data_IF_179260169060
#
_entry.id   IF_179260169060
#
_cell.length_a   1.000
_cell.length_b   1.000
_cell.length_c   1.000
_cell.angle_alpha   90.00
_cell.angle_beta   90.00
_cell.angle_gamma   90.00
#
_symmetry.space_group_name_H-M   'P 1'
#
loop_
_entity.id
_entity.type
_entity.pdbx_description
1 polymer ?
#
# COMPACT_ATOMS: atom_id res chain seq x y z
N UNK A 1 -5.32 34.88 -7.79
CA UNK A 1 -4.99 34.13 -8.39
C UNK A 1 -4.85 32.96 -6.32
N UNK A 2 -6.60 32.08 -6.39
CA UNK A 2 -6.83 31.72 -4.59
C UNK A 2 -6.40 30.45 -4.47
N UNK A 3 -5.84 30.09 -3.73
CA UNK A 3 -5.47 28.64 -3.48
C UNK A 3 -6.79 28.29 -2.76
N UNK A 4 -7.20 26.94 -3.11
CA UNK A 4 -8.72 26.52 -2.74
C UNK A 4 -9.26 26.78 -1.40
N UNK A 5 -10.34 26.98 -0.56
CA UNK A 5 -10.82 27.78 0.16
C UNK A 5 -11.50 26.36 1.07
N UNK A 6 -10.54 25.22 0.73
CA UNK A 6 -11.38 24.21 1.24
C UNK A 6 -10.05 23.26 2.11
N UNK A 7 -10.72 22.63 3.47
CA UNK A 7 -9.52 21.53 4.06
C UNK A 7 -9.07 20.53 3.55
N UNK A 8 -7.80 19.85 3.24
CA UNK A 8 -8.32 18.56 2.63
C UNK A 8 -8.43 17.92 3.67
N UNK A 9 -8.64 16.36 2.81
CA UNK A 9 -8.87 15.41 3.23
C UNK A 9 -7.78 14.23 3.34
N UNK A 10 -7.62 13.72 4.70
CA UNK A 10 -6.26 12.58 4.81
C UNK A 10 -7.19 11.31 4.35
N UNK A 11 -6.42 10.59 2.99
CA UNK A 11 -6.94 9.31 2.75
C UNK A 11 -6.09 8.55 3.24
N UNK A 12 -5.76 7.16 3.54
CA UNK A 12 -4.96 6.26 3.55
C UNK A 12 -5.35 5.08 2.99
N UNK A 13 -4.74 4.28 2.08
CA UNK A 13 -5.10 3.11 1.42
C UNK A 13 -4.80 2.31 2.27
N UNK A 14 -4.04 2.21 3.44
CA UNK A 14 -4.28 0.94 4.21
C UNK A 14 -5.05 0.23 4.46
N UNK A 15 -6.26 0.86 4.58
CA UNK A 15 -7.54 0.32 4.52
C UNK A 15 -8.20 -0.52 3.53
N UNK A 16 -7.88 -0.28 2.19
CA UNK A 16 -8.53 -1.12 0.97
C UNK A 16 -6.82 -1.92 0.34
N UNK A 17 -5.79 -1.42 0.86
CA UNK A 17 -4.70 -2.28 0.10
C UNK A 17 -3.52 -2.73 1.30
N UNK A 18 -2.93 -3.25 0.72
CA UNK A 18 -1.84 -4.06 1.38
C UNK A 18 -0.20 -2.79 1.89
N UNK A 19 -0.50 -1.70 1.30
CA UNK A 19 0.40 -0.64 1.23
C UNK A 19 -0.51 0.93 2.22
N UNK A 20 0.95 1.32 2.87
CA UNK A 20 0.37 2.32 3.45
C UNK A 20 0.56 3.51 2.14
N UNK A 21 0.03 4.17 1.96
CA UNK A 21 -0.59 5.73 1.07
C UNK A 21 -1.49 7.24 1.17
N UNK A 22 -0.92 7.16 2.62
CA UNK A 22 -1.53 8.13 3.29
C UNK A 22 -1.54 9.73 1.89
N UNK A 23 -2.27 9.98 1.80
CA UNK A 23 -2.57 11.41 0.41
C UNK A 23 -3.49 12.40 0.86
N UNK A 24 -2.99 13.73 0.81
CA UNK A 24 -4.28 14.52 0.61
C UNK A 24 -5.35 14.75 -0.58
N UNK A 25 -6.51 14.74 -0.52
CA UNK A 25 -7.61 15.28 -1.43
C UNK A 25 -7.84 16.73 -1.29
N UNK A 26 -7.87 16.94 -2.21
CA UNK A 26 -8.86 18.38 -2.27
C UNK A 26 -9.71 18.65 -3.31
N UNK A 27 -11.01 18.99 -2.95
CA UNK A 27 -11.73 19.10 -3.90
C UNK A 27 -13.19 18.61 -2.84
N UNK A 28 -14.30 18.82 -3.97
CA UNK A 28 -15.88 19.63 -3.55
C UNK A 28 -16.85 18.32 -3.67
N UNK A 29 -15.59 16.68 -3.98
CA UNK A 29 -16.85 15.76 -4.44
C UNK A 29 -17.20 14.93 -2.91
N UNK A 30 -19.21 14.92 -2.97
CA UNK A 30 -19.44 14.48 -2.27
C UNK A 30 -19.51 13.13 -1.37
N UNK A 31 -19.53 13.03 -0.07
CA UNK A 31 -19.29 11.79 0.24
C UNK A 31 -17.43 11.68 0.76
N UNK A 32 -16.67 12.49 -0.15
CA UNK A 32 -14.88 12.44 0.46
C UNK A 32 -14.67 12.19 1.59
N UNK A 33 -15.88 12.54 3.11
CA UNK A 33 -15.76 12.81 3.90
C UNK A 33 -16.23 11.36 4.85
N UNK A 34 -16.76 10.40 4.08
CA UNK A 34 -17.10 9.03 4.46
C UNK A 34 -15.87 8.06 4.93
N UNK A 35 -16.37 7.19 5.75
CA UNK A 35 -14.95 6.27 6.10
C UNK A 35 -14.74 5.59 4.86
N UNK A 36 -13.89 5.05 4.38
CA UNK A 36 -13.41 3.95 3.87
C UNK A 36 -13.76 2.51 4.05
N UNK A 37 -14.17 2.16 3.30
CA UNK A 37 -14.85 0.70 3.92
C UNK A 37 -14.22 0.03 3.06
N UNK A 38 -13.53 -1.04 3.21
CA UNK A 38 -13.00 -2.08 2.48
C UNK A 38 -14.02 -3.34 1.94
N UNK A 39 -14.19 -3.05 0.43
CA UNK A 39 -15.31 -4.53 -0.40
C UNK A 39 -14.14 -5.60 0.25
N UNK A 40 -15.10 -6.86 -0.35
CA UNK A 40 -14.65 -8.14 -0.61
C UNK A 40 -13.77 -8.20 -1.55
N UNK A 41 -13.73 -7.60 -2.74
CA UNK A 41 -12.80 -7.59 -3.79
C UNK A 41 -11.22 -6.87 -3.32
N UNK A 42 -11.33 -6.11 -1.84
CA UNK A 42 -10.04 -5.59 -1.87
C UNK A 42 -9.02 -6.52 -1.05
N UNK A 43 -7.88 -6.49 -2.02
CA UNK A 43 -7.42 -6.89 -0.89
C UNK A 43 -5.98 -6.65 0.50
N UNK A 44 -6.32 -6.38 1.24
CA UNK A 44 -6.06 -5.65 2.59
C UNK A 44 -4.27 -6.58 2.83
N UNK A 45 -4.24 -7.25 2.66
CA UNK A 45 -2.96 -8.34 3.39
C UNK A 45 -2.18 -8.78 1.79
N UNK A 46 -0.85 -8.41 2.06
CA UNK A 46 0.21 -8.83 1.20
C UNK A 46 0.09 -10.06 0.41
N UNK A 47 -0.18 -11.08 1.60
CA UNK A 47 -0.50 -12.34 0.98
C UNK A 47 -1.38 -12.30 -0.28
N UNK A 48 -1.87 -11.74 -0.31
CA UNK A 48 -3.43 -11.75 -1.35
C UNK A 48 -2.75 -11.63 -3.12
N UNK A 49 -2.15 -10.72 -2.14
CA UNK A 49 -1.46 -10.17 -4.05
C UNK A 49 -0.37 -11.09 -4.39
N UNK A 50 0.61 -11.93 -3.31
CA UNK A 50 1.52 -13.04 -4.13
C UNK A 50 1.30 -14.05 -5.14
N UNK A 51 1.73 -14.37 -5.69
CA UNK A 51 2.18 -15.73 -6.83
C UNK A 51 1.69 -17.25 -5.30
N UNK A 52 1.77 -17.84 -6.15
CA UNK A 52 1.75 -19.62 -5.34
C UNK A 52 3.29 -19.71 -4.87
N UNK A 53 3.73 -20.30 -3.85
CA UNK A 53 4.76 -20.72 -2.92
C UNK A 53 5.40 -19.36 -2.58
N UNK A 54 4.92 -18.23 -2.64
CA UNK A 54 5.47 -17.29 -1.82
C UNK A 54 4.72 -16.96 -0.58
N UNK A 55 5.55 -16.32 0.47
CA UNK A 55 4.80 -16.21 1.62
C UNK A 55 5.52 -15.18 2.39
N UNK A 56 4.59 -14.18 2.63
CA UNK A 56 4.54 -12.63 3.46
C UNK A 56 5.01 -12.88 4.63
N UNK A 57 6.04 -11.95 4.66
CA UNK A 57 6.56 -11.87 5.98
C UNK A 57 5.68 -10.55 6.85
N UNK A 58 5.19 -9.86 6.07
CA UNK A 58 4.39 -8.76 6.74
C UNK A 58 3.01 -8.66 6.15
N UNK A 59 1.51 -8.44 6.97
CA UNK A 59 0.81 -8.23 6.64
C UNK A 59 0.62 -6.96 5.57
N UNK A 60 1.51 -6.35 5.61
CA UNK A 60 1.16 -4.92 5.63
C UNK A 60 2.52 -3.89 5.13
N UNK A 61 3.23 -3.15 3.90
CA UNK A 61 4.24 -2.86 3.74
C UNK A 61 3.64 -1.37 3.97
N UNK A 62 5.26 -0.70 4.32
CA UNK A 62 5.01 0.37 3.96
C UNK A 62 5.10 1.30 2.83
N UNK A 63 5.03 2.76 2.52
CA UNK A 63 4.72 3.42 1.40
C UNK A 63 5.97 3.06 0.33
N UNK A 64 5.31 2.91 -1.07
CA UNK A 64 6.65 2.58 -1.97
C UNK A 64 6.90 3.62 -2.85
N UNK A 65 7.69 4.27 -2.34
CA UNK A 65 7.79 5.63 -3.53
C UNK A 65 8.80 4.74 -4.93
N UNK A 66 9.24 5.70 -5.90
CA UNK A 66 9.73 4.90 -7.21
C UNK A 66 11.22 4.25 -6.96
N UNK A 67 11.93 4.29 -5.94
CA UNK A 67 13.36 3.79 -5.36
C UNK A 67 13.37 2.31 -5.08
N UNK A 68 14.13 1.54 -5.09
CA UNK A 68 14.22 -0.10 -5.41
C UNK A 68 14.19 0.01 -3.91
N UNK A 69 14.91 1.07 -2.61
CA UNK A 69 15.34 0.51 -1.30
C UNK A 69 13.78 0.36 -0.47
N UNK A 70 12.84 1.62 -0.85
CA UNK A 70 11.67 1.42 -0.77
C UNK A 70 10.60 0.04 -0.22
N UNK A 71 11.24 -0.80 -1.07
CA UNK A 71 10.71 -2.25 -1.26
C UNK A 71 10.87 -3.52 0.07
N UNK A 72 12.32 -2.72 1.07
CA UNK A 72 12.90 -3.34 1.87
C UNK A 72 11.68 -2.82 3.47
N UNK A 73 11.68 -3.38 4.24
CA UNK A 73 10.72 -3.00 5.48
C UNK A 73 11.76 -3.03 6.47
N UNK A 74 10.85 -2.15 7.56
CA UNK A 74 11.84 -1.04 8.97
C UNK A 74 12.84 -0.70 8.24
N UNK A 75 13.42 0.13 9.13
CA UNK A 75 14.75 1.51 9.01
C UNK A 75 15.76 0.38 8.52
N UNK A 76 15.99 -0.15 10.33
CA UNK A 76 17.05 -0.42 10.89
C UNK A 76 17.96 -1.95 10.17
N UNK A 77 17.17 -2.93 9.81
CA UNK A 77 17.63 -4.38 8.90
C UNK A 77 17.35 -4.65 7.56
N UNK A 78 16.28 -3.67 6.92
CA UNK A 78 15.82 -4.01 5.55
C UNK A 78 15.46 -4.75 4.92
N UNK A 79 14.47 -5.61 6.00
CA UNK A 79 13.90 -6.91 5.74
C UNK A 79 13.11 -7.22 4.39
N UNK A 80 13.50 -8.68 3.60
CA UNK A 80 12.67 -8.64 2.64
C UNK A 80 11.21 -8.80 2.92
N UNK A 81 10.40 -7.91 2.27
CA UNK A 81 8.78 -8.12 2.55
C UNK A 81 7.92 -9.66 2.01
N UNK A 82 9.00 -10.38 1.21
CA UNK A 82 8.65 -11.95 1.19
C UNK A 82 9.57 -12.59 1.24
N UNK A 83 9.20 -14.58 1.67
CA UNK A 83 10.02 -15.74 1.51
C UNK A 83 9.42 -16.37 0.21
N UNK A 84 10.69 -16.94 -0.56
CA UNK A 84 10.06 -18.34 -1.16
C UNK A 84 10.84 -19.37 -1.14
N UNK A 85 10.54 -20.17 -0.51
CA UNK A 85 11.26 -21.95 -0.52
C UNK A 85 12.25 -21.24 0.65
N UNK A 86 11.61 -20.10 1.79
CA UNK A 86 13.03 -20.09 2.99
C UNK A 86 13.97 -19.21 2.85
N UNK A 87 14.05 -18.35 1.26
CA UNK A 87 14.70 -17.65 0.78
C UNK A 87 14.34 -16.22 1.21
N UNK A 88 14.50 -15.41 0.98
CA UNK A 88 14.30 -13.87 1.25
C UNK A 88 14.29 -13.32 -0.18
N UNK A 89 13.52 -12.55 -0.74
CA UNK A 89 12.86 -12.04 -1.59
C UNK A 89 12.32 -10.88 -1.51
N UNK A 90 12.35 -9.87 -2.93
CA UNK A 90 11.34 -8.47 -2.85
C UNK A 90 10.47 -8.84 -3.29
N UNK A 91 9.23 -8.02 -3.09
CA UNK A 91 7.69 -8.18 -4.06
C UNK A 91 8.02 -7.58 -5.77
N UNK A 92 7.54 -8.63 -6.55
CA UNK A 92 8.00 -8.69 -7.76
C UNK A 92 6.66 -7.31 -8.28
N UNK A 93 6.97 -6.84 -9.27
CA UNK A 93 6.43 -5.98 -10.04
C UNK A 93 5.31 -5.98 -10.67
N UNK A 94 4.40 -7.32 -10.89
CA UNK A 94 3.34 -7.61 -10.52
C UNK A 94 2.46 -8.04 -9.55
N UNK A 95 3.01 -7.77 -8.41
CA UNK A 95 2.86 -7.93 -6.82
C UNK A 95 2.50 -6.30 -7.02
N UNK A 96 3.41 -5.22 -6.91
CA UNK A 96 3.37 -3.92 -7.11
C UNK A 96 2.41 -3.23 -7.76
N UNK A 97 2.01 -3.54 -9.00
CA UNK A 97 1.15 -2.89 -10.25
C UNK A 97 -0.06 -3.25 -9.38
N UNK A 98 -0.41 -4.65 -7.99
CA UNK A 98 -1.76 -4.62 -7.38
C UNK A 98 -1.97 -4.43 -6.57
N UNK A 99 -1.07 -3.86 -5.73
CA UNK A 99 -0.81 -2.63 -5.08
C UNK A 99 -1.12 -1.52 -5.09
N UNK A 100 -0.78 -0.90 -6.04
CA UNK A 100 -0.76 0.62 -6.90
C UNK A 100 -2.15 1.09 -7.08
N UNK A 101 -3.11 0.18 -7.80
CA UNK A 101 -4.26 0.45 -8.35
C UNK A 101 -4.97 -0.53 -7.65
#
# INVERSE_FOLDING_TARGET
MGLAQCNPVLVDAVKVSPAHKAQNFWGSIPGTNRPIITSQNDKVNLQDCLERGRVAKFTKVRTIPTNSNSLKQNKDVGKLPVSEKGVDDNMWITVLEKEAF
#
